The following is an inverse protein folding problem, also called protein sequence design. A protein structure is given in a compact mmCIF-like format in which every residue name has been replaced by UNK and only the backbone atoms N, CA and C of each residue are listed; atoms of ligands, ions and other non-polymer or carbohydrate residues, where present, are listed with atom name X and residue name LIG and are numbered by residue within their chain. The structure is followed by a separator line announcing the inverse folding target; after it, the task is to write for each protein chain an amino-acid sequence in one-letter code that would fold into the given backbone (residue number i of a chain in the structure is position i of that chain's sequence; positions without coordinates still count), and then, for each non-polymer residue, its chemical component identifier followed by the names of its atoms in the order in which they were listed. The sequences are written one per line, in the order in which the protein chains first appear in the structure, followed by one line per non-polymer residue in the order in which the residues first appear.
data_IF_775909583881
#
_entry.id   IF_775909583881
#
_cell.length_a   1.000
_cell.length_b   1.000
_cell.length_c   1.000
_cell.angle_alpha   90.00
_cell.angle_beta   90.00
_cell.angle_gamma   90.00
#
_symmetry.space_group_name_H-M   'P 1'
#
loop_
_entity.id
_entity.type
_entity.pdbx_description
1 polymer ?
#
# COMPACT_ATOMS: atom_id res chain seq x y z
N UNK A 1 -7.91 9.08 -22.91
CA UNK A 1 -8.30 9.67 -22.07
C UNK A 1 -8.83 8.28 -20.88
N UNK A 2 -9.74 7.53 -21.19
CA UNK A 2 -9.85 6.39 -20.65
C UNK A 2 -8.59 5.22 -19.96
N UNK A 3 -7.27 5.39 -20.95
CA UNK A 3 -6.41 4.29 -20.65
C UNK A 3 -5.69 4.77 -19.40
N UNK A 4 -5.39 6.34 -19.59
CA UNK A 4 -4.82 7.26 -18.29
C UNK A 4 -5.60 7.04 -16.82
N UNK A 5 -6.72 6.80 -16.63
CA UNK A 5 -7.80 6.40 -15.78
C UNK A 5 -7.62 5.00 -15.53
N UNK A 6 -7.49 4.03 -16.56
CA UNK A 6 -7.44 2.45 -15.84
C UNK A 6 -5.93 1.99 -15.68
N UNK A 7 -4.51 3.08 -16.21
CA UNK A 7 -3.46 2.09 -15.43
C UNK A 7 -3.31 3.16 -14.32
N UNK A 8 -4.31 4.54 -14.17
CA UNK A 8 -3.78 5.41 -12.41
C UNK A 8 -4.88 4.39 -11.67
N UNK A 9 -5.88 3.70 -11.81
CA UNK A 9 -6.77 2.65 -11.11
C UNK A 9 -5.91 1.74 -10.71
N UNK A 10 -4.96 0.57 -11.58
CA UNK A 10 -4.68 -0.45 -11.64
C UNK A 10 -3.21 -0.14 -10.42
N UNK A 11 -2.50 1.31 -10.56
CA UNK A 11 -1.48 1.24 -9.36
C UNK A 11 -1.93 1.45 -8.37
N UNK A 12 -2.71 2.11 -8.06
CA UNK A 12 -3.76 2.12 -7.21
C UNK A 12 -3.71 0.86 -6.15
N UNK A 13 -4.18 0.45 -6.91
CA UNK A 13 -5.10 -1.64 -6.43
C UNK A 13 -3.49 -1.79 -5.78
N UNK A 14 -2.28 -1.74 -6.77
CA UNK A 14 -0.49 -2.53 -6.64
C UNK A 14 -0.61 -2.00 -5.38
N UNK A 15 -0.62 -0.36 -5.21
CA UNK A 15 0.08 0.56 -3.61
C UNK A 15 -1.18 -0.52 -2.34
N UNK A 16 -2.21 0.03 -3.03
CA UNK A 16 -2.90 -0.86 -1.67
C UNK A 16 -2.68 -2.63 -1.15
N UNK A 17 -2.16 -3.44 -2.04
CA UNK A 17 -2.16 -4.85 -2.08
C UNK A 17 -0.27 -4.46 -2.50
N UNK A 18 0.56 -4.04 -1.77
CA UNK A 18 2.29 -4.12 -1.99
C UNK A 18 2.81 -5.23 -1.56
N UNK A 19 1.93 -5.55 -0.44
CA UNK A 19 2.50 -6.72 0.59
C UNK A 19 1.79 -7.82 0.27
N UNK A 20 3.42 -9.49 -0.46
CA UNK A 20 2.36 -10.32 -0.39
C UNK A 20 1.95 -11.11 0.08
N UNK A 21 0.93 -11.89 -0.19
CA UNK A 21 -0.03 -12.81 0.52
C UNK A 21 0.47 -13.15 1.75
N UNK A 22 1.25 -14.32 2.00
CA UNK A 22 2.57 -14.34 2.96
C UNK A 22 2.85 -13.31 4.10
N UNK A 23 3.41 -12.24 3.51
CA UNK A 23 3.44 -10.97 4.45
C UNK A 23 2.36 -10.85 5.13
N UNK A 24 1.53 -10.44 4.65
CA UNK A 24 -0.13 -10.31 5.44
C UNK A 24 -0.55 -11.55 6.33
N UNK A 25 -0.19 -12.72 6.01
CA UNK A 25 -0.59 -13.74 7.07
C UNK A 25 0.52 -13.79 8.17
N UNK A 26 1.35 -13.58 8.01
CA UNK A 26 2.26 -13.49 9.38
C UNK A 26 2.22 -12.48 10.08
N UNK A 27 1.34 -11.30 9.57
CA UNK A 27 1.01 -10.41 10.96
C UNK A 27 -0.01 -10.83 11.72
N UNK A 28 -0.97 -11.25 11.26
CA UNK A 28 -2.51 -11.57 11.50
C UNK A 28 -1.91 -12.79 12.32
N UNK A 29 -1.44 -14.17 11.63
CA UNK A 29 -1.23 -15.33 12.82
C UNK A 29 -0.11 -14.97 14.46
N UNK A 30 0.56 -13.72 13.92
CA UNK A 30 1.24 -13.02 15.11
C UNK A 30 -0.09 -11.75 16.20
N UNK A 31 -1.08 -11.96 15.66
CA UNK A 31 -2.32 -10.82 16.17
C UNK A 31 -2.42 -9.81 16.28
N UNK A 32 -1.18 -9.08 14.90
CA UNK A 32 -0.96 -7.95 14.39
C UNK A 32 -1.79 -7.44 13.65
N UNK A 33 -2.54 -6.29 13.61
CA UNK A 33 -3.20 -5.44 12.59
C UNK A 33 -1.94 -4.95 11.14
N UNK A 34 -2.03 -4.99 10.27
CA UNK A 34 -1.02 -4.22 9.02
C UNK A 34 -1.61 -2.94 8.97
N UNK A 35 -0.29 -1.83 8.62
CA UNK A 35 -0.69 -1.11 8.63
C UNK A 35 -2.34 -0.12 8.36
N UNK A 36 -2.57 -0.13 7.15
CA UNK A 36 -4.14 -0.01 6.93
C UNK A 36 -5.21 -0.20 7.74
N UNK A 37 -5.43 -1.26 8.02
CA UNK A 37 -6.35 -1.95 9.40
C UNK A 37 -5.98 -1.03 10.89
N UNK A 38 -4.24 -0.40 11.08
CA UNK A 38 -4.37 0.32 12.25
C UNK A 38 -5.00 1.54 12.20
N UNK A 39 -4.87 2.32 10.98
CA UNK A 39 -5.32 3.33 10.65
C UNK A 39 -6.36 3.58 10.33
N UNK A 40 -7.79 2.61 10.05
CA UNK A 40 -9.06 2.39 10.03
C UNK A 40 -9.41 1.84 11.62
N UNK A 41 -9.09 1.38 12.60
CA UNK A 41 -9.42 1.31 13.95
C UNK A 41 -8.96 2.56 14.88
N UNK A 42 -8.08 3.71 14.33
CA UNK A 42 -7.54 4.50 14.79
C UNK A 42 -8.80 6.02 14.59
N UNK A 43 -9.13 5.93 13.42
CA UNK A 43 -9.98 7.16 12.35
C UNK A 43 -11.21 6.75 12.62
N UNK A 44 -12.01 7.58 12.56
CA UNK A 44 -13.72 7.71 12.21
C UNK A 44 -13.76 7.44 10.69
N UNK A 45 -14.79 6.38 10.49
CA UNK A 45 -14.65 5.78 9.35
C UNK A 45 -15.06 7.12 8.24
N UNK A 46 -14.38 6.47 6.87
CA UNK A 46 -14.10 7.54 5.86
C UNK A 46 -13.87 9.35 6.01
N UNK A 47 -12.69 8.96 7.22
CA UNK A 47 -11.92 10.77 7.60
C UNK A 47 -11.04 10.26 7.01
N UNK A 48 -10.06 9.54 6.77
CA UNK A 48 -8.62 9.05 5.91
C UNK A 48 -8.54 9.91 4.49
N UNK A 49 -7.91 10.35 4.91
CA UNK A 49 -7.15 11.18 3.51
C UNK A 49 -5.75 11.04 3.41
N UNK A 50 -5.30 9.67 2.28
CA UNK A 50 -3.81 9.50 2.03
C UNK A 50 -3.28 10.77 1.10
N UNK A 51 -1.91 10.77 1.80
CA UNK A 51 -1.17 11.40 0.75
C UNK A 51 0.41 10.28 0.08
N UNK A 52 1.00 10.56 -0.81
CA UNK A 52 1.86 9.84 -1.31
C UNK A 52 1.82 8.36 -1.82
N UNK A 53 0.35 7.76 -2.06
CA UNK A 53 -0.04 6.68 -2.50
C UNK A 53 0.75 5.75 -3.16
N UNK A 54 1.76 6.96 -3.65
CA UNK A 54 2.73 6.37 -5.41
C UNK A 54 3.81 6.35 -5.22
N UNK A 55 4.37 7.14 -4.21
CA UNK A 55 5.83 7.24 -3.78
C UNK A 55 6.50 6.36 -3.78
N UNK A 56 7.70 5.90 -4.34
CA UNK A 56 8.73 4.91 -4.70
C UNK A 56 10.23 5.80 -4.31
N UNK A 57 11.25 4.76 -3.89
CA UNK A 57 12.31 5.59 -3.44
C UNK A 57 13.11 5.78 -4.93
N UNK A 58 14.72 6.37 -4.64
CA UNK A 58 15.04 7.09 -5.86
C UNK A 58 16.49 6.61 -5.84
N UNK A 59 16.92 5.67 -4.77
CA UNK A 59 17.98 4.91 -4.30
C UNK A 59 18.29 3.58 -5.57
N UNK A 60 19.40 4.00 -6.39
CA UNK A 60 19.69 3.21 -7.74
C UNK A 60 20.93 2.21 -7.35
N UNK A 61 21.92 2.63 -6.37
CA UNK A 61 23.09 1.80 -5.92
C UNK A 61 22.50 0.86 -5.00
N UNK A 62 21.63 0.89 -4.23
CA UNK A 62 21.42 0.18 -2.54
C UNK A 62 20.90 -1.62 -2.95
N UNK A 63 20.37 -1.52 -3.88
CA UNK A 63 20.13 -3.48 -4.44
C UNK A 63 18.61 -3.46 -4.14
N UNK A 64 18.23 -2.16 -4.07
CA UNK A 64 16.32 -1.92 -3.62
C UNK A 64 15.87 -1.50 -4.80
N UNK A 65 16.31 -1.37 -5.98
CA UNK A 65 15.58 -0.69 -7.17
C UNK A 65 14.09 -1.35 -8.16
N UNK A 66 14.00 -2.59 -7.73
CA UNK A 66 12.79 -3.08 -7.56
C UNK A 66 12.00 -3.39 -6.89
N UNK A 67 11.75 -2.91 -5.37
CA UNK A 67 11.09 -3.02 -4.79
C UNK A 67 10.04 -1.77 -4.49
#
# INVERSE_FOLDING_TARGET
MSDRLDDLSKRREEALHAGSERAVERQHDKGKLLARERIDYLLDEGSFNELDLLVRHRAHDSGIEER
#
